data_IF_516657065066
#
_entry.id   IF_516657065066
#
_cell.length_a   1.000
_cell.length_b   1.000
_cell.length_c   1.000
_cell.angle_alpha   90.00
_cell.angle_beta   90.00
_cell.angle_gamma   90.00
#
_symmetry.space_group_name_H-M   'P 1'
#
loop_
_entity.id
_entity.type
_entity.pdbx_description
1 polymer ?
#
# COMPACT_ATOMS: atom_id res chain seq x y z
N UNK A 1 1.65 20.08 -17.41
CA UNK A 1 1.74 18.85 -16.54
C UNK A 1 0.65 18.31 -17.04
N UNK A 2 1.25 17.29 -17.52
CA UNK A 2 0.15 16.21 -17.80
C UNK A 2 -0.09 16.11 -16.40
N UNK A 3 -1.34 15.40 -16.12
CA UNK A 3 -2.16 15.18 -14.67
C UNK A 3 -1.66 13.66 -14.45
N UNK A 4 -0.95 12.93 -13.48
CA UNK A 4 -1.20 11.71 -13.21
C UNK A 4 -2.28 11.51 -12.89
N UNK A 5 -1.96 10.68 -14.20
CA UNK A 5 -3.34 9.34 -14.12
C UNK A 5 -3.79 8.23 -12.81
N UNK A 6 -4.76 8.59 -12.19
CA UNK A 6 -5.05 7.66 -11.21
C UNK A 6 -5.90 6.45 -11.74
N UNK A 7 -5.64 5.55 -11.78
CA UNK A 7 -6.91 4.23 -12.14
C UNK A 7 -7.42 3.71 -10.73
N UNK A 8 -8.55 3.76 -10.63
CA UNK A 8 -9.36 3.14 -9.62
C UNK A 8 -9.99 1.86 -10.08
N UNK A 9 -9.99 0.66 -9.50
CA UNK A 9 -10.61 -0.63 -9.75
C UNK A 9 -11.46 -1.15 -9.07
N UNK A 10 -12.20 -1.73 -9.44
CA UNK A 10 -12.74 -2.93 -8.26
C UNK A 10 -11.48 -3.89 -8.49
N UNK A 11 -11.11 -4.51 -7.12
CA UNK A 11 -10.23 -5.65 -7.10
C UNK A 11 -10.71 -7.32 -7.46
N UNK A 12 -10.71 -7.80 -8.58
CA UNK A 12 -11.69 -8.98 -8.51
C UNK A 12 -11.41 -10.16 -7.91
N UNK A 13 -9.94 -9.92 -6.85
CA UNK A 13 -9.57 -10.69 -5.50
C UNK A 13 -10.29 -10.70 -4.68
N UNK A 14 -11.93 -10.22 -4.56
CA UNK A 14 -12.27 -10.16 -3.22
C UNK A 14 -12.79 -11.78 -3.45
N UNK A 15 -13.05 -12.26 -2.12
CA UNK A 15 -13.46 -13.67 -1.50
C UNK A 15 -14.88 -13.72 -2.37
N UNK A 16 -15.77 -14.77 -2.67
CA UNK A 16 -16.81 -14.63 -2.92
C UNK A 16 -17.91 -14.74 -1.58
N UNK A 17 -17.45 -15.30 -0.83
CA UNK A 17 -18.03 -14.85 0.59
C UNK A 17 -17.93 -13.80 1.03
N UNK A 18 -17.36 -12.41 0.47
CA UNK A 18 -17.22 -11.04 1.03
C UNK A 18 -17.95 -10.38 -0.43
N UNK A 19 -19.57 -10.61 -0.68
CA UNK A 19 -19.86 -10.18 -2.07
C UNK A 19 -20.13 -8.61 -1.52
N UNK A 20 -20.45 -8.47 -0.64
CA UNK A 20 -21.16 -7.17 0.65
C UNK A 20 -19.62 -6.05 0.26
N UNK A 21 -18.48 -6.68 0.00
CA UNK A 21 -17.36 -5.38 0.00
C UNK A 21 -16.23 -5.70 -1.64
N UNK A 22 -16.12 -5.08 -1.61
CA UNK A 22 -15.81 -5.06 -3.57
C UNK A 22 -14.53 -4.56 -2.67
N UNK A 23 -13.31 -5.24 -2.70
CA UNK A 23 -11.81 -4.67 -3.59
C UNK A 23 -11.63 -3.55 -3.75
N UNK A 24 -10.71 -2.58 -3.63
CA UNK A 24 -10.54 -1.58 -4.23
C UNK A 24 -8.90 -1.75 -4.38
N UNK A 25 -8.41 -1.57 -6.34
CA UNK A 25 -7.22 -0.87 -6.52
C UNK A 25 -6.89 0.22 -6.91
N UNK A 26 -6.19 0.52 -6.57
CA UNK A 26 -5.35 1.69 -6.83
C UNK A 26 -4.07 2.26 -7.60
N UNK A 27 -3.77 2.66 -8.70
CA UNK A 27 -2.19 2.96 -8.87
C UNK A 27 -1.96 4.04 -9.62
N UNK A 28 -0.79 4.31 -9.62
CA UNK A 28 -0.26 6.12 -10.01
C UNK A 28 1.16 5.69 -10.79
N UNK A 29 1.23 6.77 -11.23
CA UNK A 29 2.74 7.05 -11.50
C UNK A 29 3.93 7.60 -10.96
N UNK A 30 4.73 7.05 -10.63
CA UNK A 30 5.87 7.74 -9.28
C UNK A 30 6.80 8.50 -10.65
N UNK A 31 7.64 9.45 -10.23
CA UNK A 31 8.03 10.51 -10.68
C UNK A 31 9.83 9.80 -11.54
N UNK A 32 9.25 10.28 -12.44
CA UNK A 32 11.01 9.43 -13.13
C UNK A 32 12.20 10.37 -12.42
N UNK A 33 13.25 9.36 -12.69
CA UNK A 33 14.58 10.18 -11.94
C UNK A 33 14.85 10.63 -10.66
N UNK A 34 13.91 10.13 -10.13
CA UNK A 34 13.99 10.18 -8.29
C UNK A 34 14.78 9.40 -7.64
N UNK A 35 15.81 10.11 -6.88
CA UNK A 35 16.93 9.31 -6.26
C UNK A 35 16.48 8.83 -5.32
N UNK A 36 17.16 7.73 -5.32
CA UNK A 36 16.86 6.25 -4.11
C UNK A 36 17.32 6.44 -2.90
N UNK A 37 16.15 6.20 -2.05
CA UNK A 37 15.69 6.84 -0.73
C UNK A 37 14.97 8.15 -0.40
N UNK A 38 14.73 8.69 -1.54
CA UNK A 38 14.21 10.08 -1.52
C UNK A 38 12.70 10.39 -2.27
N UNK A 39 11.89 10.66 -1.81
CA UNK A 39 10.45 11.35 -2.82
C UNK A 39 10.63 12.57 -3.26
N UNK A 40 9.92 12.37 -4.82
CA UNK A 40 10.20 13.16 -5.56
C UNK A 40 8.88 14.54 -4.73
N UNK A 41 9.22 16.15 -5.14
CA UNK A 41 8.49 16.40 -4.63
C UNK A 41 6.67 16.36 -4.84
N UNK A 42 6.73 16.09 -6.37
CA UNK A 42 5.16 15.71 -7.13
C UNK A 42 4.84 14.35 -6.39
N UNK A 43 5.82 13.30 -5.88
CA UNK A 43 5.06 12.48 -4.89
C UNK A 43 4.82 12.76 -3.77
N UNK A 44 4.95 13.33 -2.92
CA UNK A 44 4.82 14.12 -2.16
C UNK A 44 3.53 13.96 -1.44
N UNK A 45 2.17 13.79 -2.29
CA UNK A 45 1.10 13.79 -2.04
C UNK A 45 0.54 13.13 -1.86
N UNK A 46 1.31 11.78 -2.47
CA UNK A 46 0.19 10.28 -2.59
C UNK A 46 0.09 9.69 -1.36
N UNK A 47 1.11 9.55 -0.25
CA UNK A 47 0.50 8.85 1.09
C UNK A 47 -1.03 9.43 1.47
N UNK A 48 -0.88 10.66 1.19
CA UNK A 48 -2.20 11.47 1.74
C UNK A 48 -3.43 10.65 1.23
N UNK A 49 -3.02 11.32 0.01
CA UNK A 49 -4.22 10.81 -0.96
C UNK A 49 -4.61 9.70 -0.89
N UNK A 50 -3.79 8.20 -1.06
CA UNK A 50 -3.98 6.74 -0.41
C UNK A 50 -4.77 6.73 1.15
N UNK A 51 -4.28 7.70 1.71
CA UNK A 51 -4.68 7.42 3.03
C UNK A 51 -6.60 7.65 3.15
N UNK A 52 -6.34 9.08 2.30
CA UNK A 52 -8.57 9.15 2.07
C UNK A 52 -9.00 8.28 1.73
N UNK A 53 -8.65 7.78 0.22
CA UNK A 53 -9.28 6.84 -0.29
C UNK A 53 -9.27 5.46 0.71
N UNK A 54 -8.31 4.76 1.02
CA UNK A 54 -8.36 4.24 1.73
C UNK A 54 -9.73 4.23 2.99
N UNK A 55 -9.79 5.68 4.41
CA UNK A 55 -10.33 5.76 4.92
C UNK A 55 -11.33 5.49 4.50
N UNK A 56 -11.91 6.24 3.67
CA UNK A 56 -13.56 6.34 2.47
C UNK A 56 -14.05 5.36 2.33
N UNK A 57 -13.44 4.28 1.68
CA UNK A 57 -13.69 2.86 1.20
C UNK A 57 -13.67 2.36 2.54
N UNK A 58 -13.07 2.03 3.76
CA UNK A 58 -13.58 1.63 4.80
C UNK A 58 -14.56 2.25 5.17
N UNK A 59 -14.81 3.18 5.34
CA UNK A 59 -16.21 4.14 5.60
C UNK A 59 -17.22 3.51 5.45
N UNK A 60 -17.25 3.68 3.97
CA UNK A 60 -18.33 3.09 3.55
C UNK A 60 -19.09 1.99 3.03
N UNK A 61 -17.39 0.57 3.60
CA UNK A 61 -18.32 -0.57 4.46
C UNK A 61 -19.15 -0.69 5.38
N UNK A 62 -18.79 0.42 6.12
CA UNK A 62 -19.51 0.34 7.64
C UNK A 62 -18.55 -0.09 8.67
N UNK A 63 -17.17 -0.23 8.47
CA UNK A 63 -15.88 -0.14 9.35
C UNK A 63 -14.96 0.64 9.43
N UNK A 64 -15.63 2.05 9.93
CA UNK A 64 -14.40 2.66 10.22
C UNK A 64 -14.03 3.04 11.57
N UNK A 65 -14.39 1.72 12.29
CA UNK A 65 -13.11 1.39 13.20
C UNK A 65 -11.99 0.63 12.93
N UNK A 66 -11.92 0.40 11.61
CA UNK A 66 -10.85 0.16 11.06
C UNK A 66 -10.20 1.24 10.12
N UNK A 67 -10.48 2.22 9.66
CA UNK A 67 -9.79 3.11 9.02
C UNK A 67 -8.71 3.98 9.57
N UNK A 68 -8.51 4.29 10.84
CA UNK A 68 -7.19 4.32 11.42
C UNK A 68 -6.06 3.54 10.98
N UNK A 69 -6.18 2.40 11.35
CA UNK A 69 -5.03 1.47 11.38
C UNK A 69 -5.29 1.06 9.63
N UNK A 70 -5.48 1.10 9.38
CA UNK A 70 -5.62 0.96 7.65
C UNK A 70 -5.16 1.99 7.33
N UNK A 71 -5.23 3.25 7.56
CA UNK A 71 -4.96 4.32 6.72
C UNK A 71 -3.79 4.82 7.41
N UNK A 72 -2.90 4.51 8.63
CA UNK A 72 -1.43 4.28 8.89
C UNK A 72 -0.79 3.74 8.23
N UNK A 73 -0.98 2.24 8.11
CA UNK A 73 -0.56 1.09 7.83
C UNK A 73 -0.22 1.56 6.11
N UNK A 74 -1.10 2.12 5.10
CA UNK A 74 -1.10 2.23 3.78
C UNK A 74 -0.39 3.34 3.90
N UNK A 75 -0.15 4.55 4.54
CA UNK A 75 0.92 5.62 4.55
C UNK A 75 2.36 4.97 4.56
N UNK A 76 2.47 4.21 5.41
CA UNK A 76 3.61 3.86 5.54
C UNK A 76 4.33 3.26 4.21
N UNK A 77 3.02 1.83 4.16
CA UNK A 77 4.08 0.92 2.84
C UNK A 77 3.63 1.55 1.37
N UNK A 78 3.29 3.08 1.46
CA UNK A 78 3.07 3.96 0.29
C UNK A 78 4.38 4.48 0.04
N UNK A 79 4.79 5.54 1.16
CA UNK A 79 5.91 5.89 1.69
C UNK A 79 7.23 4.75 1.21
N UNK A 80 7.41 3.80 1.64
CA UNK A 80 8.36 2.85 1.47
C UNK A 80 8.37 2.71 -0.01
N UNK A 81 7.20 2.12 -0.30
CA UNK A 81 7.02 2.05 -2.34
C UNK A 81 8.21 3.40 -3.04
N UNK A 82 7.42 4.83 -2.52
CA UNK A 82 7.95 5.60 -2.77
C UNK A 82 9.51 5.35 -2.42
N UNK A 83 10.29 5.77 -1.43
CA UNK A 83 11.23 5.73 -1.45
C UNK A 83 12.18 4.75 -2.37
N UNK A 84 12.14 3.45 -2.02
CA UNK A 84 12.49 2.15 -2.47
C UNK A 84 12.17 1.85 -3.48
N UNK A 85 10.99 1.96 -4.05
CA UNK A 85 10.59 1.18 -5.04
C UNK A 85 10.74 1.93 -6.58
N UNK A 86 10.60 0.57 -7.57
CA UNK A 86 10.68 1.56 -8.98
C UNK A 86 9.67 1.39 -9.96
N UNK A 87 9.22 2.34 -10.30
CA UNK A 87 7.85 2.41 -11.32
C UNK A 87 7.02 3.07 -10.98
N UNK A 88 5.70 2.25 -11.77
CA UNK A 88 4.18 2.93 -11.13
C UNK A 88 3.62 2.07 -9.40
N UNK A 89 3.18 2.79 -8.47
CA UNK A 89 2.53 2.31 -7.79
C UNK A 89 1.41 1.82 -7.67
N UNK A 90 1.26 0.78 -7.46
CA UNK A 90 -0.26 0.36 -6.96
C UNK A 90 -0.48 -0.70 -5.59
N UNK A 91 -1.66 -0.03 -5.38
CA UNK A 91 -2.48 0.06 -3.79
C UNK A 91 -3.59 -0.88 -3.82
N UNK A 92 -3.47 -2.56 -3.00
CA UNK A 92 -4.93 -2.94 -3.08
C UNK A 92 -5.12 -2.93 -1.70
N UNK A 93 -6.59 -2.72 -1.61
CA UNK A 93 -7.19 -2.95 -0.38
C UNK A 93 -8.57 -3.96 -0.15
N UNK A 94 -8.43 -4.94 0.20
CA UNK A 94 -9.59 -6.22 0.19
C UNK A 94 -10.08 -6.97 1.11
N UNK A 95 -11.09 -7.42 1.29
CA UNK A 95 -10.85 -8.50 2.70
C UNK A 95 -11.29 -9.95 2.36
N UNK A 96 -10.20 -11.04 2.81
CA UNK A 96 -10.01 -12.34 2.49
C UNK A 96 -10.18 -13.14 3.69
N UNK A 97 -11.55 -13.66 3.75
CA UNK A 97 -11.47 -14.66 4.68
C UNK A 97 -12.66 -13.81 5.86
N UNK A 98 -11.96 -13.29 7.25
CA UNK A 98 -11.54 -12.63 8.27
C UNK A 98 -10.95 -11.50 8.64
N UNK A 99 -10.14 -11.39 7.42
CA UNK A 99 -9.06 -10.18 7.46
C UNK A 99 -9.35 -9.19 6.27
N UNK A 100 -8.54 -7.84 6.55
CA UNK A 100 -8.41 -7.01 5.71
C UNK A 100 -7.25 -7.19 5.07
N UNK A 101 -6.90 -7.39 3.80
CA UNK A 101 -5.71 -7.33 3.04
C UNK A 101 -5.14 -5.93 3.18
N UNK A 102 -4.22 -5.48 3.10
CA UNK A 102 -3.66 -4.32 1.91
C UNK A 102 -2.42 -4.69 1.39
N UNK A 103 -1.92 -4.31 0.62
CA UNK A 103 -1.11 -4.91 -0.46
C UNK A 103 -0.47 -3.49 -1.29
N UNK A 104 1.28 -3.47 -1.24
CA UNK A 104 1.58 -2.17 -1.93
C UNK A 104 2.20 -3.40 -3.08
N UNK A 105 2.14 -2.50 -4.38
CA UNK A 105 3.32 -2.81 -5.00
C UNK A 105 3.98 -1.88 -5.73
N UNK A 106 5.70 -2.10 -5.76
CA UNK A 106 6.39 -0.97 -6.05
C UNK A 106 7.18 -1.30 -6.85
N UNK A 107 7.24 -2.28 -7.72
CA UNK A 107 8.71 -2.78 -8.37
C UNK A 107 8.15 -3.26 -9.97
N UNK A 108 9.69 -2.86 -10.35
CA UNK A 108 9.10 -3.43 -11.79
C UNK A 108 9.54 -4.92 -11.76
N UNK A 109 9.43 -5.55 -12.75
CA UNK A 109 9.51 -7.24 -12.65
C UNK A 109 11.09 -7.47 -13.13
N UNK A 110 11.78 -6.72 -13.20
CA UNK A 110 13.65 -6.61 -14.17
C UNK A 110 14.61 -7.45 -12.79
N UNK A 111 14.60 -6.89 -11.55
CA UNK A 111 14.71 -7.22 -10.66
C UNK A 111 14.32 -7.92 -9.30
N UNK A 112 13.99 -8.91 -8.67
CA UNK A 112 13.98 -8.87 -7.55
C UNK A 112 14.91 -8.82 -6.45
N UNK A 113 15.21 -7.74 -6.20
CA UNK A 113 16.06 -7.75 -4.65
C UNK A 113 15.93 -8.09 -3.79
N UNK A 114 15.81 -9.02 -3.21
CA UNK A 114 15.42 -9.16 -1.51
C UNK A 114 15.43 -7.87 -0.81
N UNK A 115 14.90 -7.42 -0.56
CA UNK A 115 14.68 -6.10 0.49
C UNK A 115 15.04 -6.40 2.22
N UNK A 116 16.62 -6.10 2.48
CA UNK A 116 17.20 -6.38 3.72
C UNK A 116 16.39 -5.04 4.41
N UNK A 117 15.23 -5.40 5.43
CA UNK A 117 14.91 -4.19 6.12
C UNK A 117 15.52 -4.28 7.22
N UNK A 118 16.60 -3.10 7.19
CA UNK A 118 17.27 -2.81 8.43
C UNK A 118 16.63 -1.90 9.21
N UNK A 119 16.82 -2.26 10.82
CA UNK A 119 15.93 -1.49 11.74
C UNK A 119 16.37 -0.50 12.33
N UNK A 120 17.86 -0.28 12.15
CA UNK A 120 18.69 0.73 12.05
C UNK A 120 18.05 2.19 11.36
N UNK A 121 17.70 2.01 10.58
CA UNK A 121 17.62 3.54 9.36
C UNK A 121 16.34 4.18 10.13
N UNK A 122 16.10 5.43 9.54
CA UNK A 122 15.09 6.19 9.93
C UNK A 122 13.70 5.71 8.75
N UNK A 123 14.05 5.09 7.85
CA UNK A 123 12.81 3.88 7.40
C UNK A 123 12.70 2.76 7.87
N UNK A 124 13.25 2.21 9.03
CA UNK A 124 12.89 1.02 9.70
C UNK A 124 11.53 1.42 10.75
N UNK A 125 11.39 2.75 11.42
CA UNK A 125 10.48 3.35 11.78
C UNK A 125 8.82 3.19 11.55
N UNK A 126 8.89 3.39 10.14
CA UNK A 126 7.83 3.28 9.17
C UNK A 126 7.15 1.45 9.59
N UNK A 127 8.16 0.38 8.93
CA UNK A 127 7.99 -0.74 8.99
C UNK A 127 7.71 -1.16 10.39
N UNK A 128 8.48 -0.94 11.65
CA UNK A 128 8.08 -1.00 12.78
C UNK A 128 6.68 -0.12 13.77
N UNK A 129 6.04 0.68 12.99
CA UNK A 129 4.83 0.65 12.94
C UNK A 129 3.94 -0.25 12.02
N UNK A 130 3.92 -0.74 10.93
CA UNK A 130 3.38 -2.11 10.51
C UNK A 130 3.74 -3.12 11.42
N UNK A 131 4.49 -3.91 11.97
CA UNK A 131 4.77 -4.75 12.86
C UNK A 131 4.03 -5.12 14.03
N UNK A 132 3.92 -3.20 14.55
CA UNK A 132 3.26 -3.22 15.71
C UNK A 132 1.39 -3.20 15.74
N UNK A 133 1.22 -2.29 14.57
CA UNK A 133 -0.21 -2.55 14.54
C UNK A 133 -0.66 -3.74 13.70
N UNK A 134 0.24 -4.16 12.34
CA UNK A 134 -0.77 -5.07 11.49
C UNK A 134 -0.52 -6.90 12.42
N UNK A 135 -1.78 -7.50 12.21
CA UNK A 135 -1.55 -8.93 12.83
C UNK A 135 -0.50 -9.60 11.93
N UNK A 136 -0.38 -9.79 10.61
CA UNK A 136 0.44 -10.05 9.66
C UNK A 136 1.16 -9.28 8.60
N UNK A 137 2.06 -9.54 7.87
CA UNK A 137 2.90 -8.90 7.15
C UNK A 137 3.85 -9.69 6.39
N UNK A 138 4.48 -9.33 5.26
CA UNK A 138 5.09 -10.26 4.39
C UNK A 138 5.74 -9.42 3.30
N UNK A 139 6.31 -9.63 2.28
CA UNK A 139 6.65 -9.35 0.87
C UNK A 139 6.47 -10.82 0.11
N UNK A 140 6.41 -10.55 -0.90
CA UNK A 140 6.08 -11.38 -2.15
C UNK A 140 6.99 -12.06 -2.82
N UNK A 141 7.06 -12.94 -3.04
CA UNK A 141 8.53 -13.96 -3.30
C UNK A 141 9.75 -13.35 -4.54
N UNK A 142 8.77 -12.59 -5.69
CA UNK A 142 9.49 -11.65 -6.62
C UNK A 142 10.24 -10.11 -5.88
N UNK A 143 9.54 -9.96 -4.84
CA UNK A 143 10.07 -9.21 -3.63
C UNK A 143 9.46 -7.33 -4.15
N UNK A 144 8.54 -7.63 -5.30
CA UNK A 144 7.49 -6.50 -5.78
C UNK A 144 6.44 -5.73 -5.02
N UNK A 145 6.01 -6.89 -3.93
CA UNK A 145 4.65 -6.20 -3.31
C UNK A 145 4.77 -6.69 -2.17
N UNK A 146 4.80 -5.26 -1.12
CA UNK A 146 4.59 -5.80 0.25
C UNK A 146 3.06 -5.92 0.82
N UNK A 147 2.83 -6.53 2.04
CA UNK A 147 1.41 -6.55 2.25
C UNK A 147 1.64 -6.53 3.84
N UNK A 148 -0.12 -6.42 4.28
CA UNK A 148 -0.16 -6.70 5.70
C UNK A 148 -1.53 -7.06 6.04
N UNK A 149 -1.95 -7.75 7.22
CA UNK A 149 -3.46 -7.69 7.44
C UNK A 149 -3.81 -6.98 8.35
N UNK A 150 -4.79 -7.23 8.60
CA UNK A 150 -5.71 -6.61 9.73
C UNK A 150 -6.44 -7.57 9.97
N UNK A 151 -7.32 -7.68 11.42
CA UNK A 151 -9.20 -8.27 11.69
C UNK A 151 -10.04 -7.63 11.21
N UNK A 152 -10.51 -8.42 10.41
CA UNK A 152 -12.31 -7.87 9.68
C UNK A 152 -13.44 -7.95 10.11
#
# INVERSE_FOLDING_TARGET
>A
MTPTAITVRADPRTDARSHAYIGLAVSFARASGTVPGTIAETDRAWPLRIRRIIGARLRHWGRPDLAESAELLATELVTNALKHGRGDVGVRIYPRADRLRIEVQDGSHECPVPRTVTLDSEDGRGLLLVIAIAEDWGVSPDGTTTWCTLPF
#
